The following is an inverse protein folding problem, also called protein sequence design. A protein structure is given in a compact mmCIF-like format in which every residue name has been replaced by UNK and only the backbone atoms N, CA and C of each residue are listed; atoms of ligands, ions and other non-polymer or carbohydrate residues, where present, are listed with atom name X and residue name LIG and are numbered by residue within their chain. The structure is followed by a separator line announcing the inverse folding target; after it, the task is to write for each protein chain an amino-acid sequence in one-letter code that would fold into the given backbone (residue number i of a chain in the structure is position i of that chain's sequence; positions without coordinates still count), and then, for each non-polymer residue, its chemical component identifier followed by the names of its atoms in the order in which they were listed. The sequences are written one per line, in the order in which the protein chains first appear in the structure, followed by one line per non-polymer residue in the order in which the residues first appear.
data_IF_942381132079
#
_entry.id   IF_942381132079
#
_cell.length_a   1.000
_cell.length_b   1.000
_cell.length_c   1.000
_cell.angle_alpha   90.00
_cell.angle_beta   90.00
_cell.angle_gamma   90.00
#
_symmetry.space_group_name_H-M   'P 1'
#
loop_
_entity.id
_entity.type
_entity.pdbx_description
1 polymer ?
#
# COMPACT_ATOMS: atom_id res chain seq x y z
N UNK A 1 -9.12 15.57 -8.45
CA UNK A 1 -9.35 15.01 -9.95
C UNK A 1 -8.31 15.91 -10.33
N UNK A 2 -7.44 15.19 -10.81
CA UNK A 2 -6.17 15.76 -12.08
C UNK A 2 -5.38 14.48 -12.08
N UNK A 3 -4.97 13.84 -11.45
CA UNK A 3 -4.38 12.58 -11.94
C UNK A 3 -5.07 11.46 -13.43
N UNK A 4 -6.61 11.77 -12.93
CA UNK A 4 -7.45 10.79 -13.64
C UNK A 4 -7.33 11.78 -15.16
N UNK A 5 -7.99 13.02 -15.13
CA UNK A 5 -7.78 13.79 -16.26
C UNK A 5 -6.50 13.57 -17.58
N UNK A 6 -4.96 13.63 -16.28
CA UNK A 6 -3.91 13.33 -16.81
C UNK A 6 -3.67 12.03 -17.66
N UNK A 7 -4.21 10.96 -17.06
CA UNK A 7 -4.69 9.27 -17.19
C UNK A 7 -5.16 9.63 -18.59
N UNK A 8 -5.99 9.91 -18.56
CA UNK A 8 -7.39 10.29 -19.50
C UNK A 8 -6.65 10.70 -20.82
N UNK A 9 -5.94 11.86 -20.55
CA UNK A 9 -5.38 12.65 -21.61
C UNK A 9 -4.00 11.91 -22.34
N UNK A 10 -2.98 11.24 -21.62
CA UNK A 10 -2.29 10.63 -21.68
C UNK A 10 -2.50 9.25 -22.91
N UNK A 11 -3.62 8.84 -22.44
CA UNK A 11 -4.17 7.17 -23.07
C UNK A 11 -5.03 7.51 -24.64
N UNK A 12 -5.28 9.18 -24.42
CA UNK A 12 -6.36 9.59 -25.67
C UNK A 12 -5.20 9.77 -26.69
N UNK A 13 -4.29 10.21 -26.29
CA UNK A 13 -3.15 10.93 -26.91
C UNK A 13 -2.03 9.90 -27.76
N UNK A 14 -2.23 8.95 -27.48
CA UNK A 14 -0.63 8.07 -27.40
C UNK A 14 -1.16 7.17 -28.72
N UNK A 15 -0.18 6.80 -29.52
CA UNK A 15 0.13 6.17 -31.08
C UNK A 15 -0.73 4.31 -30.25
N UNK A 16 0.21 4.14 -29.17
CA UNK A 16 0.16 2.54 -28.65
C UNK A 16 -0.58 2.74 -27.68
N UNK A 17 -2.00 2.09 -27.13
CA UNK A 17 -2.46 2.10 -26.22
C UNK A 17 -2.00 0.55 -24.97
N UNK A 18 -1.91 0.81 -23.81
CA UNK A 18 -1.57 0.12 -23.07
C UNK A 18 -3.01 -1.18 -23.08
N UNK A 19 -2.15 -2.23 -22.79
CA UNK A 19 -3.59 -3.33 -22.51
C UNK A 19 -4.18 -3.36 -21.41
N UNK A 20 -3.80 -3.09 -20.42
CA UNK A 20 -4.03 -2.61 -18.89
C UNK A 20 -3.76 -1.65 -18.04
N UNK A 21 -3.70 -0.72 -18.10
CA UNK A 21 -3.69 0.88 -17.11
C UNK A 21 -4.56 0.36 -15.92
N UNK A 22 -3.82 0.22 -14.71
CA UNK A 22 -4.44 0.42 -13.28
C UNK A 22 -3.43 0.99 -12.42
N UNK A 23 -3.90 2.05 -11.52
CA UNK A 23 -3.66 3.18 -10.81
C UNK A 23 -3.44 2.82 -9.42
N UNK A 24 -2.70 2.83 -8.46
CA UNK A 24 -2.63 2.57 -6.90
C UNK A 24 -2.03 3.73 -6.54
N UNK A 25 -2.79 4.98 -5.85
CA UNK A 25 -2.31 6.14 -5.62
C UNK A 25 -1.33 6.50 -6.77
N UNK A 26 -0.16 6.48 -6.10
CA UNK A 26 1.09 7.28 -7.02
C UNK A 26 1.89 6.22 -8.20
N UNK A 27 1.63 4.95 -7.87
CA UNK A 27 2.07 4.00 -8.40
C UNK A 27 1.04 3.38 -9.84
N UNK A 28 1.31 2.93 -11.20
CA UNK A 28 0.68 2.62 -12.13
C UNK A 28 1.49 1.21 -12.52
N UNK A 29 0.22 0.06 -12.85
CA UNK A 29 0.14 -1.39 -13.02
C UNK A 29 0.09 -1.42 -14.30
N UNK A 30 1.44 -1.61 -15.70
CA UNK A 30 1.01 -1.61 -16.78
C UNK A 30 0.83 -2.69 -17.70
N UNK A 31 0.18 -3.40 -18.17
CA UNK A 31 0.48 -3.99 -19.37
C UNK A 31 0.96 -3.96 -20.72
N UNK A 32 1.77 -3.91 -21.23
CA UNK A 32 2.43 -3.48 -22.30
C UNK A 32 2.75 -4.67 -23.45
N UNK A 33 2.01 -4.85 -24.35
CA UNK A 33 2.31 -5.31 -25.92
C UNK A 33 3.02 -4.97 -26.90
N UNK A 34 3.32 -3.26 -26.68
CA UNK A 34 3.73 -2.70 -28.34
C UNK A 34 5.23 -3.08 -28.47
N UNK A 35 6.18 -4.08 -27.68
CA UNK A 35 7.33 -3.90 -27.51
C UNK A 35 8.13 -2.93 -26.76
N UNK A 36 9.62 -2.96 -26.51
CA UNK A 36 10.31 -2.14 -25.74
C UNK A 36 10.23 -0.68 -26.41
N UNK A 37 10.72 -0.80 -27.63
CA UNK A 37 10.82 0.84 -28.01
C UNK A 37 9.80 1.98 -28.06
N UNK A 38 8.49 1.27 -28.16
CA UNK A 38 7.04 1.69 -28.05
C UNK A 38 7.43 2.19 -26.68
N UNK A 39 7.40 1.26 -25.43
CA UNK A 39 7.31 1.81 -24.53
C UNK A 39 8.21 2.67 -23.77
N UNK A 40 9.28 3.32 -24.51
CA UNK A 40 10.36 4.31 -24.26
C UNK A 40 9.48 5.26 -25.13
N UNK A 41 8.63 5.27 -26.17
CA UNK A 41 8.37 6.70 -26.71
C UNK A 41 7.40 6.70 -26.43
N UNK A 42 6.24 5.89 -25.25
CA UNK A 42 5.14 6.68 -24.07
C UNK A 42 5.59 6.48 -23.36
N UNK A 43 6.98 6.53 -22.66
CA UNK A 43 7.45 6.97 -21.43
C UNK A 43 8.26 8.35 -21.81
N UNK A 44 8.23 8.48 -22.90
CA UNK A 44 8.54 9.72 -23.27
C UNK A 44 7.24 10.69 -23.72
N UNK A 45 6.40 10.41 -24.47
CA UNK A 45 4.96 11.10 -23.88
C UNK A 45 4.31 11.49 -22.93
N UNK A 46 4.26 10.13 -21.97
CA UNK A 46 4.00 10.85 -20.60
C UNK A 46 4.68 12.21 -19.71
N UNK A 47 6.00 11.87 -19.95
CA UNK A 47 6.92 12.77 -19.35
C UNK A 47 6.53 13.98 -20.39
N UNK A 48 6.29 14.15 -21.04
CA UNK A 48 6.11 15.54 -22.42
C UNK A 48 4.87 15.95 -21.70
N UNK A 49 3.86 15.58 -21.65
CA UNK A 49 2.37 16.06 -21.02
C UNK A 49 2.17 17.33 -19.70
N UNK A 50 3.23 16.78 -19.22
CA UNK A 50 3.29 18.06 -17.84
C UNK A 50 4.27 17.97 -17.38
N UNK A 51 5.07 19.65 -16.98
CA UNK A 51 6.34 19.92 -16.82
C UNK A 51 6.46 19.30 -15.26
N UNK A 52 5.85 19.12 -14.35
CA UNK A 52 5.92 18.98 -12.82
C UNK A 52 6.02 17.29 -12.42
N UNK A 53 5.10 16.71 -13.68
CA UNK A 53 5.14 14.85 -13.26
C UNK A 53 6.38 14.55 -14.26
N UNK A 54 6.81 13.61 -13.73
CA UNK A 54 7.88 12.52 -14.12
C UNK A 54 7.54 11.07 -13.94
N UNK A 55 6.91 10.27 -14.88
CA UNK A 55 7.43 8.71 -14.91
C UNK A 55 8.51 8.10 -15.06
N UNK A 56 8.54 6.92 -13.88
CA UNK A 56 9.41 6.16 -14.36
C UNK A 56 9.09 4.69 -14.36
N UNK A 57 9.75 3.82 -15.63
CA UNK A 57 9.15 2.12 -15.65
C UNK A 57 10.39 1.69 -14.48
N UNK A 58 9.75 0.78 -14.09
CA UNK A 58 10.20 -0.55 -13.45
C UNK A 58 9.62 -1.85 -14.67
N UNK A 59 10.47 -2.22 -15.15
CA UNK A 59 10.26 -3.53 -15.90
C UNK A 59 10.39 -4.96 -15.46
N UNK A 60 9.50 -5.90 -15.68
CA UNK A 60 9.22 -7.85 -15.63
C UNK A 60 11.00 -7.85 -15.77
N UNK A 61 11.82 -8.14 -14.99
CA UNK A 61 12.42 -9.76 -14.87
C UNK A 61 12.54 -10.82 -14.94
N UNK A 62 13.06 -11.36 -15.61
CA UNK A 62 12.69 -13.20 -15.78
C UNK A 62 11.73 -13.96 -15.07
N UNK A 63 10.29 -13.01 -15.75
CA UNK A 63 8.64 -13.57 -15.65
C UNK A 63 8.30 -12.35 -14.56
N UNK A 64 9.20 -11.83 -13.48
CA UNK A 64 9.10 -10.91 -12.49
C UNK A 64 8.95 -9.39 -11.78
N UNK A 65 7.59 -9.48 -11.31
CA UNK A 65 8.18 -7.66 -11.09
C UNK A 65 7.39 -7.77 -10.02
N UNK A 66 7.81 -6.26 -9.28
CA UNK A 66 6.70 -6.14 -7.58
C UNK A 66 6.15 -4.99 -7.90
N UNK A 67 4.89 -5.22 -7.33
CA UNK A 67 3.95 -4.64 -7.00
C UNK A 67 3.52 -4.20 -5.77
N UNK A 68 3.86 -3.59 -4.78
CA UNK A 68 3.76 -2.88 -3.43
C UNK A 68 4.21 -4.62 -2.89
N UNK A 69 3.33 -4.92 -1.96
CA UNK A 69 3.67 -6.77 -1.13
C UNK A 69 3.10 -7.33 -1.95
N UNK A 70 3.04 -7.39 -3.56
CA UNK A 70 2.36 -8.32 -4.23
C UNK A 70 3.90 -8.42 -5.48
N UNK A 71 4.10 -9.94 -5.02
CA UNK A 71 5.57 -10.12 -6.74
C UNK A 71 4.70 -10.99 -7.71
N UNK A 72 4.47 -10.27 -8.33
CA UNK A 72 3.32 -10.17 -9.97
C UNK A 72 4.34 -11.01 -10.98
N UNK A 73 3.92 -12.64 -11.17
CA UNK A 73 4.81 -13.47 -12.20
C UNK A 73 4.27 -13.86 -13.10
N UNK A 74 4.84 -13.92 -14.44
CA UNK A 74 4.47 -13.52 -15.92
C UNK A 74 4.61 -15.59 -15.48
N UNK A 75 3.42 -16.07 -16.39
CA UNK A 75 3.66 -17.65 -16.39
C UNK A 75 4.24 -18.21 -18.31
N UNK A 76 5.52 -18.89 -18.40
CA UNK A 76 6.22 -19.13 -19.57
C UNK A 76 4.74 -19.31 -20.80
N UNK A 77 3.54 -19.29 -20.42
CA UNK A 77 2.37 -19.53 -21.53
C UNK A 77 2.26 -17.38 -21.95
N UNK A 78 2.55 -16.83 -21.73
CA UNK A 78 2.89 -15.47 -22.33
C UNK A 78 1.49 -14.57 -21.45
N UNK A 79 0.78 -15.59 -21.22
CA UNK A 79 -0.66 -14.40 -21.15
C UNK A 79 -1.17 -14.61 -19.59
N UNK A 80 -0.79 -15.41 -19.32
CA UNK A 80 -1.28 -15.60 -17.27
C UNK A 80 0.06 -15.18 -16.55
N UNK A 81 -0.74 -14.09 -15.43
CA UNK A 81 -0.07 -13.24 -14.69
C UNK A 81 -0.78 -14.07 -13.03
N UNK A 82 0.60 -14.65 -12.31
CA UNK A 82 0.01 -14.79 -11.02
C UNK A 82 0.87 -13.74 -10.06
N UNK A 83 -0.23 -13.31 -8.69
CA UNK A 83 -0.03 -12.45 -7.60
C UNK A 83 0.33 -13.21 -6.51
N UNK A 84 1.37 -13.19 -6.20
CA UNK A 84 1.61 -13.98 -4.80
C UNK A 84 2.36 -12.97 -3.97
N UNK A 85 1.36 -12.88 -2.48
CA UNK A 85 1.41 -11.83 -1.44
C UNK A 85 2.92 -12.24 -0.69
N UNK A 86 3.42 -11.40 -0.85
CA UNK A 86 5.18 -11.42 0.64
C UNK A 86 4.65 -11.22 1.68
N UNK A 87 3.74 -12.85 2.28
CA UNK A 87 4.20 -12.94 3.59
C UNK A 87 5.52 -12.55 4.16
N UNK A 88 5.35 -11.54 5.08
CA UNK A 88 6.74 -11.25 5.74
C UNK A 88 6.99 -12.81 6.53
N UNK A 89 7.91 -13.33 6.41
CA UNK A 89 7.78 -14.39 6.87
C UNK A 89 8.70 -13.95 8.71
N UNK A 90 7.81 -12.88 9.33
CA UNK A 90 7.98 -12.48 10.32
C UNK A 90 6.83 -13.11 12.01
N UNK A 91 5.79 -13.83 11.35
CA UNK A 91 4.82 -14.54 12.30
C UNK A 91 4.98 -15.57 13.04
N UNK A 92 5.42 -16.51 12.36
CA UNK A 92 6.32 -17.70 12.59
C UNK A 92 7.21 -17.97 13.76
N UNK A 93 7.96 -17.08 13.96
CA UNK A 93 9.46 -16.83 14.68
C UNK A 93 8.66 -16.20 15.59
N UNK A 94 7.95 -15.05 16.03
CA UNK A 94 7.45 -14.83 17.13
C UNK A 94 6.36 -15.64 17.72
N UNK A 95 5.49 -15.95 17.39
CA UNK A 95 4.49 -17.23 18.10
C UNK A 95 5.10 -18.92 19.09
N UNK A 96 6.14 -19.27 17.97
CA UNK A 96 7.38 -19.79 18.78
C UNK A 96 8.13 -19.32 20.09
N UNK A 97 8.95 -18.32 20.04
CA UNK A 97 9.53 -17.26 20.50
C UNK A 97 8.51 -17.28 22.27
N UNK A 98 7.50 -17.16 22.19
CA UNK A 98 6.23 -16.67 22.88
C UNK A 98 5.40 -18.26 23.35
N UNK A 99 5.85 -19.42 23.15
CA UNK A 99 6.21 -20.77 23.85
C UNK A 99 4.11 -21.67 23.52
N UNK A 100 3.89 -21.02 21.82
CA UNK A 100 2.35 -22.07 21.54
C UNK A 100 3.37 -23.07 21.12
N UNK A 101 2.82 -24.06 21.52
CA UNK A 101 3.18 -25.18 21.03
C UNK A 101 2.28 -25.71 20.11
N UNK A 102 2.34 -26.15 18.67
CA UNK A 102 1.52 -26.74 17.77
C UNK A 102 1.19 -27.98 18.22
N UNK A 103 0.20 -28.06 19.02
CA UNK A 103 -0.75 -29.18 19.33
C UNK A 103 -2.20 -28.12 19.59
N UNK A 104 -3.44 -29.31 18.62
CA UNK A 104 -4.38 -28.72 19.00
C UNK A 104 -5.07 -27.70 18.43
N UNK A 105 -5.06 -27.76 17.17
CA UNK A 105 -6.13 -26.81 15.99
C UNK A 105 -7.63 -27.63 15.95
N UNK A 106 -8.49 -27.13 16.26
CA UNK A 106 -9.59 -27.69 16.18
C UNK A 106 -10.45 -27.60 14.81
N UNK A 107 -9.41 -27.53 13.72
CA UNK A 107 -9.27 -27.83 12.32
C UNK A 107 -9.19 -29.18 11.52
N UNK A 108 -9.04 -30.33 12.28
CA UNK A 108 -8.28 -31.79 12.05
C UNK A 108 -9.92 -32.43 11.65
N UNK A 109 -11.41 -31.44 12.39
CA UNK A 109 -12.34 -32.20 12.21
C UNK A 109 -13.82 -32.11 11.09
N UNK A 110 -13.16 -31.13 10.02
CA UNK A 110 -14.17 -30.82 9.15
C UNK A 110 -13.92 -32.32 8.18
N UNK A 111 -15.22 -32.93 8.13
CA UNK A 111 -15.47 -33.79 7.16
C UNK A 111 -15.64 -33.19 6.09
N UNK A 112 -15.34 -33.26 4.44
CA UNK A 112 -15.70 -33.04 3.40
C UNK A 112 -16.99 -33.04 3.10
N UNK A 113 -18.21 -31.98 2.41
CA UNK A 113 -19.09 -32.18 2.05
C UNK A 113 -19.01 -32.96 0.67
N UNK A 114 -20.34 -33.88 0.36
CA UNK A 114 -20.31 -34.50 -1.05
C UNK A 114 -20.20 -34.05 -2.50
N UNK A 115 -19.78 -34.58 -3.37
CA UNK A 115 -19.39 -33.69 -4.22
C UNK A 115 -20.36 -33.92 -5.07
N UNK A 116 -20.84 -32.56 -5.76
CA UNK A 116 -21.78 -32.07 -6.57
C UNK A 116 -21.27 -31.78 -8.30
N UNK A 117 -21.79 -32.37 -9.02
CA UNK A 117 -21.17 -32.01 -10.44
C UNK A 117 -19.38 -32.06 -11.18
N UNK A 118 -19.25 -33.08 -11.95
CA UNK A 118 -18.31 -33.13 -12.56
C UNK A 118 -18.53 -31.99 -13.84
N UNK A 119 -17.75 -31.16 -14.05
CA UNK A 119 -17.29 -30.23 -15.39
C UNK A 119 -15.43 -30.79 -15.39
N UNK A 120 -15.72 -31.31 -17.26
CA UNK A 120 -14.47 -31.82 -18.07
C UNK A 120 -13.49 -30.88 -17.21
N UNK A 121 -12.31 -31.96 -16.59
CA UNK A 121 -11.15 -31.40 -16.16
C UNK A 121 -10.25 -31.00 -17.57
N UNK A 122 -9.84 -29.20 -17.74
CA UNK A 122 -8.79 -29.69 -19.21
C UNK A 122 -7.69 -30.72 -18.53
N UNK A 123 -6.69 -31.25 -19.19
CA UNK A 123 -6.02 -31.84 -18.82
C UNK A 123 -4.59 -31.14 -19.01
N UNK A 124 -4.05 -30.34 -17.91
CA UNK A 124 -2.15 -30.09 -18.06
C UNK A 124 -1.92 -29.77 -16.40
N UNK A 125 -0.45 -30.30 -16.51
CA UNK A 125 -0.18 -30.39 -15.33
C UNK A 125 0.04 -29.27 -14.60
N UNK A 126 -0.47 -28.10 -14.74
CA UNK A 126 -0.12 -27.34 -13.09
C UNK A 126 -1.43 -27.07 -12.24
N UNK A 127 -1.40 -26.37 -11.11
CA UNK A 127 -2.85 -25.64 -10.19
C UNK A 127 -3.21 -24.48 -10.68
N UNK A 128 -4.37 -24.31 -11.18
CA UNK A 128 -5.11 -23.07 -11.61
C UNK A 128 -4.35 -22.24 -10.94
N UNK A 129 -3.99 -21.12 -11.69
CA UNK A 129 -3.46 -19.75 -10.84
C UNK A 129 -5.09 -18.64 -10.79
N UNK A 130 -5.06 -18.86 -9.33
CA UNK A 130 -6.11 -18.44 -8.74
C UNK A 130 -5.88 -17.02 -7.53
N UNK A 131 -6.62 -15.80 -8.35
CA UNK A 131 -6.37 -14.59 -7.50
C UNK A 131 -7.71 -14.39 -7.20
N UNK A 132 -7.83 -13.23 -5.64
CA UNK A 132 -8.42 -12.95 -4.67
C UNK A 132 -8.52 -11.59 -4.82
N UNK A 133 -9.93 -10.42 -5.51
CA UNK A 133 -9.98 -9.49 -5.67
C UNK A 133 -10.98 -8.30 -4.48
N UNK A 134 -10.86 -7.90 -4.29
CA UNK A 134 -11.90 -6.96 -3.02
C UNK A 134 -13.20 -6.68 -4.54
N UNK A 135 -14.69 -7.34 -3.80
CA UNK A 135 -15.09 -7.00 -4.34
C UNK A 135 -16.07 -5.43 -4.78
N UNK A 136 -15.45 -4.97 -6.10
CA UNK A 136 -16.22 -3.62 -6.40
C UNK A 136 -17.46 -3.83 -7.46
N UNK A 137 -18.24 -4.02 -7.19
CA UNK A 137 -19.71 -4.19 -7.79
C UNK A 137 -19.11 -4.47 -9.40
N UNK A 138 -19.72 -4.16 -10.31
CA UNK A 138 -19.87 -4.06 -12.16
C UNK A 138 -18.21 -4.03 -12.26
N UNK A 139 -17.41 -3.79 -11.55
CA UNK A 139 -15.94 -3.56 -12.08
C UNK A 139 -15.06 -4.37 -11.71
N UNK A 140 -15.47 -5.45 -10.80
CA UNK A 140 -15.25 -6.21 -9.59
C UNK A 140 -15.10 -7.95 -11.37
N UNK A 141 -16.90 -7.59 -11.87
CA UNK A 141 -16.92 -8.40 -12.71
C UNK A 141 -16.63 -8.21 -14.02
N UNK A 142 -16.32 -7.17 -14.24
CA UNK A 142 -15.51 -6.64 -15.25
C UNK A 142 -14.05 -7.60 -15.67
N UNK A 143 -13.40 -6.96 -14.65
CA UNK A 143 -12.20 -7.65 -14.12
C UNK A 143 -12.10 -8.99 -14.07
N UNK A 144 -12.94 -9.84 -13.60
CA UNK A 144 -13.27 -11.25 -13.51
C UNK A 144 -13.26 -11.75 -14.75
N UNK A 145 -14.00 -11.01 -15.90
CA UNK A 145 -14.41 -11.49 -17.52
C UNK A 145 -12.79 -11.33 -18.13
N UNK A 146 -12.30 -10.69 -18.11
CA UNK A 146 -11.39 -10.35 -18.50
C UNK A 146 -9.72 -11.40 -18.16
N UNK A 147 -9.87 -11.50 -16.98
CA UNK A 147 -8.65 -12.19 -16.18
C UNK A 147 -9.44 -13.99 -16.24
N UNK A 148 -10.35 -14.56 -16.67
CA UNK A 148 -11.00 -15.87 -17.00
C UNK A 148 -10.67 -16.22 -18.16
N UNK A 149 -10.27 -15.51 -19.55
CA UNK A 149 -9.69 -15.44 -21.00
C UNK A 149 -8.69 -15.76 -20.46
N UNK A 150 -7.81 -15.30 -19.48
CA UNK A 150 -6.31 -15.80 -19.76
C UNK A 150 -6.24 -16.85 -18.55
N UNK A 151 -7.40 -17.66 -18.15
CA UNK A 151 -7.10 -19.02 -17.67
C UNK A 151 -6.64 -18.44 -16.08
N UNK A 152 -6.90 -17.33 -15.45
CA UNK A 152 -7.46 -16.83 -14.22
C UNK A 152 -8.24 -16.75 -13.33
N UNK A 153 -8.26 -18.18 -12.47
CA UNK A 153 -9.93 -18.20 -11.84
C UNK A 153 -9.81 -16.69 -10.90
N UNK A 154 -10.83 -15.95 -10.61
CA UNK A 154 -11.02 -14.82 -9.56
C UNK A 154 -11.90 -15.28 -8.76
N UNK A 155 -11.46 -15.26 -7.01
CA UNK A 155 -12.38 -14.90 -6.28
C UNK A 155 -12.29 -13.96 -6.00
N UNK A 156 -14.02 -13.23 -5.52
CA UNK A 156 -13.72 -11.88 -5.06
C UNK A 156 -14.09 -12.44 -3.28
N UNK A 157 -12.96 -11.14 -2.57
CA UNK A 157 -13.34 -11.06 -0.88
C UNK A 157 -14.66 -9.98 -1.05
N UNK A 158 -15.34 -9.85 0.14
CA UNK A 158 -16.01 -8.33 0.36
C UNK A 158 -15.02 -7.51 0.90
N UNK A 159 -15.30 -6.28 0.59
CA UNK A 159 -14.53 -5.31 0.89
C UNK A 159 -14.20 -5.13 2.38
N UNK A 160 -15.91 -5.47 2.79
CA UNK A 160 -15.71 -5.44 4.41
C UNK A 160 -15.87 -7.09 5.12
N UNK A 161 -14.74 -7.46 5.26
CA UNK A 161 -14.89 -8.53 6.05
C UNK A 161 -14.90 -8.20 7.46
N UNK A 162 -15.93 -8.88 8.09
CA UNK A 162 -16.05 -8.63 9.35
C UNK A 162 -14.94 -8.17 10.13
N UNK A 163 -13.80 -8.59 9.72
CA UNK A 163 -12.26 -8.13 10.99
C UNK A 163 -12.40 -6.66 10.17
N UNK A 164 -12.68 -6.03 9.22
CA UNK A 164 -12.58 -4.59 9.14
C UNK A 164 -13.54 -3.83 9.85
N UNK A 165 -14.85 -4.54 9.64
CA UNK A 165 -15.78 -3.88 10.33
C UNK A 165 -15.72 -4.00 12.20
N UNK A 166 -14.95 -4.96 12.46
CA UNK A 166 -15.10 -5.51 14.00
C UNK A 166 -13.63 -4.94 14.39
N UNK A 167 -12.77 -4.99 13.59
CA UNK A 167 -10.79 -4.78 13.97
C UNK A 167 -10.48 -3.55 13.37
N UNK A 168 -11.14 -2.45 13.51
CA UNK A 168 -9.81 -1.25 13.71
C UNK A 168 -8.44 -2.01 14.27
N UNK A 169 -7.95 -2.12 13.76
CA UNK A 169 -6.43 -2.25 14.44
C UNK A 169 -5.60 -0.64 15.00
N UNK A 170 -5.94 0.01 14.31
CA UNK A 170 -5.71 1.01 14.87
C UNK A 170 -6.58 1.74 15.62
N UNK A 171 -6.19 2.22 16.56
CA UNK A 171 -7.15 3.11 17.95
C UNK A 171 -8.28 3.89 17.01
N UNK A 172 -9.37 4.00 17.58
CA UNK A 172 -10.21 5.14 17.19
C UNK A 172 -9.79 6.44 17.86
N UNK A 173 -9.31 7.45 16.75
CA UNK A 173 -9.25 8.52 17.65
C UNK A 173 -10.18 9.32 18.17
N UNK A 174 -9.75 9.75 19.40
CA UNK A 174 -10.63 9.97 20.17
C UNK A 174 -10.94 11.88 19.51
N UNK A 175 -12.61 11.96 19.22
CA UNK A 175 -13.37 12.99 18.41
C UNK A 175 -12.39 14.39 19.48
N UNK A 176 -12.89 14.56 20.77
CA UNK A 176 -12.00 15.46 21.47
C UNK A 176 -10.54 15.57 20.80
N UNK A 177 -9.53 14.95 20.44
CA UNK A 177 -8.58 14.68 20.31
C UNK A 177 -7.79 15.18 18.67
N UNK A 178 -7.39 16.67 18.59
CA UNK A 178 -7.68 17.01 17.32
C UNK A 178 -6.01 16.94 16.70
N UNK A 179 -6.27 16.85 15.52
CA UNK A 179 -4.48 16.71 14.73
C UNK A 179 -4.74 17.51 14.45
N UNK A 180 -3.07 18.15 13.98
CA UNK A 180 -3.00 19.16 13.30
C UNK A 180 -1.42 19.78 13.28
N UNK A 181 -1.49 21.13 12.86
CA UNK A 181 0.11 21.25 12.92
C UNK A 181 0.24 22.32 14.57
N UNK A 182 1.51 22.42 14.91
CA UNK A 182 2.10 22.87 16.04
C UNK A 182 3.28 22.98 16.46
N UNK A 183 3.76 23.72 17.45
CA UNK A 183 4.36 24.59 17.50
C UNK A 183 5.40 24.41 19.06
N UNK A 184 6.83 24.38 18.72
CA UNK A 184 7.35 24.42 20.31
C UNK A 184 8.44 25.25 20.39
N UNK A 185 8.39 25.96 21.58
CA UNK A 185 9.54 27.18 20.72
C UNK A 185 10.78 26.32 21.85
N UNK A 186 12.00 27.26 21.43
CA UNK A 186 13.19 26.12 22.25
C UNK A 186 13.93 28.28 22.75
N UNK A 187 14.60 27.63 24.22
CA UNK A 187 14.98 28.35 24.66
C UNK A 187 15.85 29.45 23.74
N UNK A 188 16.22 29.10 22.75
CA UNK A 188 17.09 29.96 21.89
C UNK A 188 16.62 30.88 20.78
N UNK A 189 15.47 31.20 20.81
CA UNK A 189 14.17 31.84 20.32
C UNK A 189 13.98 31.27 19.29
N UNK A 190 14.07 29.95 18.48
CA UNK A 190 13.93 29.44 17.53
C UNK A 190 12.61 29.20 17.79
N UNK A 191 11.70 28.46 16.97
CA UNK A 191 10.82 27.76 17.28
C UNK A 191 9.97 26.36 15.83
N UNK A 192 10.26 25.31 16.61
CA UNK A 192 9.77 24.25 15.90
C UNK A 192 8.62 24.03 15.32
N UNK A 193 8.32 24.19 14.20
CA UNK A 193 6.72 23.62 13.61
C UNK A 193 6.87 22.31 13.15
N UNK A 194 6.05 21.63 13.97
CA UNK A 194 5.94 20.06 13.07
C UNK A 194 4.10 19.53 13.06
N UNK A 195 3.70 18.79 12.03
CA UNK A 195 3.06 18.42 12.00
C UNK A 195 2.53 16.82 12.84
N UNK A 196 1.34 16.59 13.44
CA UNK A 196 0.55 15.63 14.02
C UNK A 196 -0.86 14.96 13.59
N UNK A 197 -0.59 14.12 12.95
CA UNK A 197 -1.96 12.78 12.68
C UNK A 197 -2.33 12.38 14.24
N UNK A 198 -1.68 12.44 15.29
CA UNK A 198 -1.91 12.39 16.75
C UNK A 198 -2.71 13.50 17.34
N UNK A 199 -2.99 13.30 18.78
CA UNK A 199 -3.05 14.84 19.77
C UNK A 199 -1.78 14.89 19.87
N UNK A 200 -0.82 16.43 20.17
CA UNK A 200 -0.07 17.11 20.54
C UNK A 200 0.32 16.60 21.78
N UNK A 201 -0.37 16.25 22.87
CA UNK A 201 0.71 15.62 23.91
C UNK A 201 1.16 14.38 23.58
N UNK A 202 -0.12 13.44 22.59
CA UNK A 202 1.05 12.24 22.19
C UNK A 202 2.49 11.98 21.62
N UNK A 203 1.99 13.44 20.66
CA UNK A 203 3.45 13.84 19.61
C UNK A 203 4.57 14.26 20.62
N UNK A 204 4.56 15.20 21.34
CA UNK A 204 5.39 15.59 22.48
C UNK A 204 6.28 14.61 23.34
N UNK A 205 5.26 13.56 24.00
CA UNK A 205 5.87 11.91 24.37
C UNK A 205 6.43 11.64 23.69
N UNK A 206 6.08 11.33 22.43
CA UNK A 206 7.03 10.48 21.70
C UNK A 206 8.43 11.27 20.96
N UNK A 207 8.55 12.61 20.87
CA UNK A 207 9.94 13.47 21.10
C UNK A 207 10.99 13.14 21.87
N UNK A 208 10.12 13.11 23.12
CA UNK A 208 11.12 12.94 24.75
C UNK A 208 11.35 11.52 24.89
N UNK A 209 10.84 10.64 24.17
CA UNK A 209 10.85 9.59 24.08
C UNK A 209 11.90 8.95 23.34
N UNK A 210 11.95 9.70 21.85
CA UNK A 210 13.39 9.52 21.41
C UNK A 210 14.06 9.92 21.86
N UNK A 211 14.20 11.27 22.19
CA UNK A 211 15.62 11.63 23.12
C UNK A 211 15.84 10.99 23.67
N UNK A 212 15.15 10.19 24.79
CA UNK A 212 15.74 9.32 25.84
C UNK A 212 16.04 7.81 25.16
N UNK A 213 16.07 7.53 24.19
CA UNK A 213 16.61 6.62 23.28
C UNK A 213 17.61 6.77 22.86
N UNK A 214 17.94 8.27 22.54
CA UNK A 214 19.07 8.87 21.84
C UNK A 214 19.18 9.00 19.81
N UNK A 215 17.69 8.60 19.53
CA UNK A 215 17.51 8.53 18.39
C UNK A 215 17.15 10.02 18.35
N UNK A 216 18.93 10.83 17.89
CA UNK A 216 18.38 12.12 17.33
C UNK A 216 18.01 12.71 15.89
N UNK A 217 18.43 11.88 14.92
CA UNK A 217 18.06 11.65 13.29
C UNK A 217 16.34 11.73 13.40
N UNK A 218 16.11 11.34 13.91
CA UNK A 218 14.37 10.73 13.96
C UNK A 218 13.14 11.91 14.52
N UNK A 219 14.08 13.26 14.89
CA UNK A 219 13.54 14.30 15.34
C UNK A 219 14.29 15.73 15.81
N UNK A 220 14.02 16.28 14.53
CA UNK A 220 14.87 17.53 14.20
C UNK A 220 14.61 18.24 15.47
N UNK A 221 13.48 18.34 16.32
CA UNK A 221 13.44 18.80 17.67
C UNK A 221 14.54 18.93 18.47
N UNK A 222 14.63 17.66 18.57
CA UNK A 222 15.73 16.59 19.23
C UNK A 222 17.13 16.68 19.02
N UNK A 223 17.43 16.66 17.77
CA UNK A 223 18.56 16.73 17.16
C UNK A 223 18.95 18.15 17.57
N UNK A 224 18.49 19.52 17.65
CA UNK A 224 18.43 20.66 17.40
C UNK A 224 18.89 21.06 19.18
N UNK A 225 18.26 20.03 19.77
CA UNK A 225 18.89 20.20 21.31
C UNK A 225 20.04 19.66 21.91
N UNK A 226 20.47 18.53 20.69
CA UNK A 226 21.46 17.93 21.47
C UNK A 226 22.73 18.38 20.52
N UNK A 227 22.51 19.25 19.85
CA UNK A 227 23.67 19.50 18.62
C UNK A 227 24.18 21.12 18.89
N UNK A 228 23.18 21.81 19.45
CA UNK A 228 23.23 23.55 20.00
C UNK A 228 23.08 23.28 21.87
N UNK A 229 23.02 22.61 22.09
CA UNK A 229 22.75 22.32 24.29
C UNK A 229 21.99 23.40 24.47
N UNK A 230 20.97 22.69 23.51
CA UNK A 230 19.68 23.49 24.21
C UNK A 230 18.94 23.31 24.86
N UNK A 231 17.78 24.14 25.56
CA UNK A 231 16.43 23.23 26.50
C UNK A 231 15.57 23.72 25.50
N UNK A 232 14.54 22.54 25.59
CA UNK A 232 13.03 22.96 24.69
C UNK A 232 11.82 23.40 25.61
N UNK A 233 11.24 24.33 25.26
CA UNK A 233 10.65 24.86 26.00
C UNK A 233 8.99 23.86 25.70
N UNK A 234 8.68 22.43 26.35
CA UNK A 234 7.36 21.78 26.07
C UNK A 234 6.23 22.24 26.57
N UNK A 235 6.35 22.96 27.73
CA UNK A 235 5.19 23.56 28.33
C UNK A 235 4.72 24.41 27.27
N UNK A 236 5.12 24.65 26.62
CA UNK A 236 4.66 26.26 25.54
C UNK A 236 4.28 25.90 24.38
N UNK A 237 4.38 24.23 24.33
CA UNK A 237 3.83 23.45 22.97
C UNK A 237 2.09 23.99 22.84
N UNK A 238 1.97 24.48 21.51
CA UNK A 238 0.87 24.85 21.48
C UNK A 238 0.32 24.38 20.15
N UNK A 239 -1.38 23.72 19.89
CA UNK A 239 -1.67 23.72 18.57
C UNK A 239 -1.75 25.23 17.37
N UNK A 240 -0.99 25.26 16.66
CA UNK A 240 -1.86 26.41 15.89
C UNK A 240 -2.54 26.38 15.20
N UNK A 241 -3.11 25.20 14.51
CA UNK A 241 -4.24 25.03 13.55
C UNK A 241 -4.81 23.70 13.42
N UNK A 242 -6.23 23.02 14.05
CA UNK A 242 -6.65 21.73 13.80
C UNK A 242 -7.18 21.23 12.66
N UNK A 243 -7.33 20.31 11.93
CA UNK A 243 -6.96 20.08 10.95
C UNK A 243 -8.38 18.65 11.11
N UNK A 244 -9.54 18.99 10.36
CA UNK A 244 -10.44 18.50 10.93
C UNK A 244 -10.59 17.03 9.88
N UNK A 245 -10.09 16.83 9.09
CA UNK A 245 -10.07 15.77 7.90
C UNK A 245 -8.69 15.40 8.17
N UNK A 246 -7.89 14.40 8.90
CA UNK A 246 -6.69 14.15 8.94
C UNK A 246 -6.32 13.22 7.42
N UNK A 247 -6.04 13.58 6.21
CA UNK A 247 -5.86 12.67 5.31
C UNK A 247 -4.48 12.17 5.85
N UNK A 248 -4.05 10.74 5.68
CA UNK A 248 -2.45 10.38 5.72
C UNK A 248 -2.65 10.71 4.23
N UNK A 249 -1.34 11.78 4.88
CA UNK A 249 -0.44 12.73 2.80
C UNK A 249 0.56 11.03 3.19
N UNK A 250 0.09 10.47 1.34
CA UNK A 250 1.11 9.58 1.33
C UNK A 250 2.27 10.09 1.05
N UNK A 251 3.84 9.90 2.08
CA UNK A 251 5.17 9.79 1.84
C UNK A 251 5.58 8.11 2.14
#
# INVERSE_FOLDING_TARGET
MFMEEFEQLAINTTDHRPNVWIRYVDDTFVIWQHGQDNLRLFLKHLNGLHSSIQFTTEQERNGNISFFDVEVTRKEDGHTTSATKNSSAKNTTALQRNGYKPSQDPRSQIQPRPKGLLYPKPTSLSAPSSITLPYLDSTSHYIQRILHKYGIRVFHTAPLQLHNLLTSHKDRQDPQRRPGVYRIPCQCGKVYIGETGKDLPTRINKHKARGRKGELDESSIIKHSHTEDHHINWNQAELITSIERWWPFHQ
#
